data_IF_092518206669
#
_entry.id   IF_092518206669
#
_cell.length_a   1.000
_cell.length_b   1.000
_cell.length_c   1.000
_cell.angle_alpha   90.00
_cell.angle_beta   90.00
_cell.angle_gamma   90.00
#
_symmetry.space_group_name_H-M   'P 1'
#
loop_
_entity.id
_entity.type
_entity.pdbx_description
1 polymer ?
#
# COMPACT_ATOMS: atom_id res chain seq x y z
N UNK A 1 -54.63 67.38 24.06
CA UNK A 1 -53.96 67.62 23.32
C UNK A 1 -52.18 67.50 24.48
N UNK A 2 -51.21 67.49 23.21
CA UNK A 2 -50.67 66.48 22.55
C UNK A 2 -49.77 65.16 22.73
N UNK A 3 -49.96 64.31 21.69
CA UNK A 3 -48.65 63.61 21.14
C UNK A 3 -48.37 62.31 22.62
N UNK A 4 -48.82 60.92 22.03
CA UNK A 4 -48.32 59.51 22.57
C UNK A 4 -47.15 59.35 21.56
N UNK A 5 -45.39 59.38 22.07
CA UNK A 5 -44.90 59.07 21.09
C UNK A 5 -44.48 57.64 21.57
N UNK A 6 -44.45 57.02 20.37
CA UNK A 6 -43.94 55.37 20.78
C UNK A 6 -42.19 55.34 20.35
N UNK A 7 -41.48 54.85 21.36
CA UNK A 7 -40.67 54.53 21.37
C UNK A 7 -40.30 52.88 20.91
N UNK A 8 -40.16 52.99 19.46
CA UNK A 8 -39.99 51.58 18.45
C UNK A 8 -37.61 51.90 19.43
N UNK A 9 -37.78 50.73 19.96
CA UNK A 9 -36.60 50.16 19.99
C UNK A 9 -36.22 48.83 18.88
N UNK A 10 -35.14 49.22 18.03
CA UNK A 10 -34.93 48.32 16.89
C UNK A 10 -33.40 47.77 17.78
N UNK A 11 -33.97 46.79 18.04
CA UNK A 11 -32.90 45.55 18.74
C UNK A 11 -31.80 45.10 17.01
N UNK A 12 -30.66 46.16 16.56
CA UNK A 12 -29.84 45.50 15.82
C UNK A 12 -28.79 44.08 15.48
N UNK A 13 -29.75 43.20 15.36
CA UNK A 13 -28.87 42.28 15.31
C UNK A 13 -27.44 41.90 14.35
N UNK A 14 -25.97 42.23 14.82
CA UNK A 14 -24.99 42.22 14.05
C UNK A 14 -25.13 40.96 14.51
N UNK A 15 -25.28 40.46 12.78
CA UNK A 15 -24.81 39.08 12.65
C UNK A 15 -23.29 38.95 12.11
N UNK A 16 -22.78 37.88 13.44
CA UNK A 16 -20.99 38.08 13.09
C UNK A 16 -21.21 36.65 11.71
N UNK A 17 -20.68 37.22 11.09
CA UNK A 17 -20.62 36.24 9.40
C UNK A 17 -19.27 35.21 10.03
N UNK A 18 -19.20 34.37 10.51
CA UNK A 18 -18.36 33.26 11.07
C UNK A 18 -17.90 32.85 9.44
N UNK A 19 -16.86 33.56 9.09
CA UNK A 19 -16.06 32.86 7.78
C UNK A 19 -16.18 31.38 7.47
N UNK A 20 -16.77 30.78 6.62
CA UNK A 20 -16.45 29.94 6.80
C UNK A 20 -14.95 29.65 6.15
N UNK A 21 -14.19 28.00 6.92
CA UNK A 21 -12.94 27.70 6.91
C UNK A 21 -12.56 27.70 5.66
N UNK A 22 -11.44 28.18 5.46
CA UNK A 22 -10.90 28.21 4.03
C UNK A 22 -10.41 26.65 4.09
N UNK A 23 -10.70 25.96 3.31
CA UNK A 23 -10.73 24.51 2.97
C UNK A 23 -9.51 24.87 2.12
N UNK A 24 -8.40 24.76 2.17
CA UNK A 24 -6.93 24.41 1.43
C UNK A 24 -7.22 22.94 1.27
N UNK A 25 -7.28 23.32 -0.65
CA UNK A 25 -8.07 22.01 -1.16
C UNK A 25 -6.34 21.78 -1.26
N UNK A 26 -6.19 20.12 -0.25
CA UNK A 26 -4.83 19.82 -0.30
C UNK A 26 -4.92 18.58 -1.17
N UNK A 27 -3.66 19.21 -1.78
CA UNK A 27 -3.42 17.58 -3.27
C UNK A 27 -3.65 16.11 -2.60
N UNK A 28 -4.33 15.18 -3.47
CA UNK A 28 -4.70 13.99 -2.99
C UNK A 28 -3.23 13.40 -3.15
N UNK A 29 -2.74 12.90 -2.54
CA UNK A 29 -1.36 11.78 -2.01
C UNK A 29 -1.70 10.19 -2.27
N UNK A 30 -0.85 9.83 -2.71
CA UNK A 30 -0.34 8.14 -2.96
C UNK A 30 0.43 7.86 -1.61
N UNK A 31 0.08 7.17 -0.78
CA UNK A 31 0.58 6.35 0.62
C UNK A 31 0.92 5.22 -0.11
N UNK A 32 2.10 4.92 0.25
CA UNK A 32 3.07 3.23 0.16
C UNK A 32 2.94 2.80 1.55
N UNK A 33 2.62 1.78 1.67
CA UNK A 33 2.68 0.68 2.73
C UNK A 33 2.91 -1.17 2.51
N UNK A 34 4.55 -0.81 2.76
CA UNK A 34 5.08 -2.12 2.31
C UNK A 34 6.63 -2.57 3.49
N UNK A 35 7.17 -3.43 2.48
CA UNK A 35 8.50 -4.07 2.92
C UNK A 35 9.68 -3.47 2.48
N UNK A 36 11.12 -4.29 2.17
CA UNK A 36 12.20 -3.66 1.59
C UNK A 36 12.07 -3.80 0.48
N UNK A 37 10.97 -4.56 -0.45
CA UNK A 37 10.88 -4.50 -1.60
C UNK A 37 10.23 -3.07 -1.95
N UNK A 38 9.65 -2.62 -1.49
CA UNK A 38 8.68 -1.20 -1.54
C UNK A 38 9.71 0.32 -1.17
N UNK A 39 10.13 -0.35 0.40
CA UNK A 39 10.79 0.89 0.72
C UNK A 39 12.19 1.33 0.25
N UNK A 40 12.45 2.53 0.74
CA UNK A 40 13.97 3.77 0.42
C UNK A 40 14.56 2.54 1.34
N UNK A 41 15.96 2.10 0.18
CA UNK A 41 17.05 1.28 1.03
C UNK A 41 18.27 2.26 1.04
N UNK A 42 19.47 1.77 1.86
CA UNK A 42 20.69 2.76 2.26
C UNK A 42 21.92 2.10 1.42
N UNK A 43 21.88 1.01 0.87
CA UNK A 43 22.80 0.14 0.15
C UNK A 43 22.62 0.25 -1.41
N UNK A 44 23.31 -0.72 -2.13
CA UNK A 44 23.17 -0.55 -3.42
C UNK A 44 21.83 -1.57 -4.03
N UNK A 45 20.52 -1.86 -2.88
CA UNK A 45 19.60 -2.00 -3.47
C UNK A 45 18.73 -0.69 -3.14
N UNK A 46 17.23 -0.99 -3.93
CA UNK A 46 16.34 -0.26 -3.81
C UNK A 46 15.03 -0.73 -3.77
N UNK A 47 14.08 -0.07 -3.14
CA UNK A 47 12.62 -0.55 -3.08
C UNK A 47 11.67 0.25 -4.49
N UNK A 48 11.37 -0.36 -4.65
CA UNK A 48 9.84 -0.06 -6.14
C UNK A 48 9.32 1.19 -5.78
N UNK A 49 8.72 1.67 -4.59
CA UNK A 49 7.85 2.78 -3.87
C UNK A 49 8.91 3.66 -4.33
N UNK A 50 10.11 4.28 -4.33
CA UNK A 50 11.00 4.94 -4.38
C UNK A 50 10.90 5.87 -6.34
N UNK A 51 10.31 4.87 -7.25
CA UNK A 51 10.30 5.45 -8.44
C UNK A 51 8.65 5.66 -9.16
N UNK A 52 7.65 5.16 -7.84
CA UNK A 52 6.87 5.55 -8.35
C UNK A 52 6.19 7.28 -8.81
N UNK A 53 6.65 8.11 -8.20
CA UNK A 53 6.12 9.59 -7.76
C UNK A 53 6.46 9.76 -9.64
N UNK A 54 7.80 8.82 -10.18
CA UNK A 54 7.82 9.54 -11.58
C UNK A 54 6.63 8.99 -12.27
N UNK A 55 5.82 7.53 -12.68
CA UNK A 55 5.31 7.28 -13.17
C UNK A 55 3.77 8.02 -13.16
N UNK A 56 3.34 8.86 -11.89
CA UNK A 56 2.22 9.65 -11.15
C UNK A 56 2.30 11.19 -11.45
N UNK A 57 1.43 11.44 -11.33
CA UNK A 57 0.95 13.06 -11.09
C UNK A 57 0.41 13.91 -10.10
N UNK A 58 0.25 12.59 -9.25
CA UNK A 58 0.32 12.89 -7.38
C UNK A 58 1.48 12.82 -6.62
N UNK A 59 1.54 13.76 -5.85
CA UNK A 59 2.30 13.60 -4.74
C UNK A 59 2.26 11.49 -3.92
N UNK A 60 3.77 11.48 -4.14
CA UNK A 60 4.24 10.26 -3.47
C UNK A 60 4.64 10.02 -2.43
N UNK A 61 4.14 9.36 -1.22
CA UNK A 61 5.11 9.64 0.13
C UNK A 61 4.81 8.22 0.61
N UNK A 62 6.08 7.90 0.61
CA UNK A 62 6.85 6.52 0.83
C UNK A 62 7.13 6.02 2.49
N UNK A 63 6.14 4.99 2.67
CA UNK A 63 6.25 4.85 4.25
C UNK A 63 6.31 3.26 4.77
N UNK A 64 6.75 2.34 3.67
CA UNK A 64 7.47 1.22 3.53
C UNK A 64 9.08 1.70 3.96
N UNK A 65 8.31 0.29 5.07
CA UNK A 65 9.62 0.04 6.12
C UNK A 65 10.15 -1.47 5.46
N UNK A 66 11.97 -1.55 5.57
CA UNK A 66 12.19 -2.87 5.52
C UNK A 66 12.03 -3.75 6.94
N UNK A 67 11.76 -4.52 6.05
CA UNK A 67 11.53 -6.32 7.35
C UNK A 67 10.39 -6.37 7.94
N UNK A 68 9.57 -5.30 7.58
CA UNK A 68 8.12 -5.14 7.89
C UNK A 68 7.38 -6.26 7.02
N UNK A 69 6.02 -6.73 8.05
CA UNK A 69 4.99 -7.89 7.93
C UNK A 69 3.45 -6.71 7.99
N UNK A 70 2.70 -7.56 7.76
CA UNK A 70 0.81 -6.45 7.97
C UNK A 70 0.88 -6.73 9.35
N UNK A 71 1.61 -7.91 10.10
CA UNK A 71 1.31 -7.55 11.61
C UNK A 71 2.53 -7.23 12.17
N UNK A 72 3.96 -7.01 11.53
CA UNK A 72 4.87 -6.30 12.38
C UNK A 72 4.36 -4.27 12.17
N UNK A 73 4.04 -4.11 10.95
CA UNK A 73 3.72 -2.79 10.58
C UNK A 73 2.28 -2.47 11.29
N UNK A 74 1.77 -3.24 11.89
CA UNK A 74 0.36 -2.70 12.38
C UNK A 74 0.99 -2.65 14.34
N UNK A 75 1.51 -3.26 14.60
CA UNK A 75 2.10 -3.63 15.82
C UNK A 75 2.68 -2.44 16.06
N UNK A 76 3.59 -2.08 15.44
CA UNK A 76 4.73 -0.78 15.42
C UNK A 76 3.99 0.77 14.98
N UNK A 77 2.63 0.60 15.24
CA UNK A 77 1.90 1.62 15.13
C UNK A 77 1.68 2.59 13.31
N UNK A 78 2.25 2.09 12.42
CA UNK A 78 2.83 2.62 10.87
C UNK A 78 1.26 2.22 10.07
N UNK A 79 0.77 1.54 10.25
CA UNK A 79 -1.02 1.86 9.49
C UNK A 79 -1.65 3.32 10.74
N UNK A 80 -1.40 3.34 11.93
CA UNK A 80 -1.96 4.52 12.40
C UNK A 80 -1.51 5.73 12.04
N UNK A 81 -0.30 5.83 11.53
CA UNK A 81 0.55 6.77 11.00
C UNK A 81 0.17 7.16 9.94
N UNK A 82 -0.15 6.60 9.06
CA UNK A 82 -1.08 6.51 7.98
C UNK A 82 -2.38 6.88 7.84
N UNK A 83 -3.48 6.26 8.92
CA UNK A 83 -4.68 6.49 8.98
C UNK A 83 -5.08 7.91 9.88
N UNK A 84 -4.08 8.13 10.46
CA UNK A 84 -3.77 10.01 10.98
C UNK A 84 -3.59 11.20 10.10
N UNK A 85 -2.74 10.25 8.67
CA UNK A 85 -2.15 11.51 8.18
C UNK A 85 -2.82 11.67 6.87
N UNK A 86 -4.00 10.79 6.08
CA UNK A 86 -4.19 10.73 5.21
C UNK A 86 -5.68 11.17 5.34
N UNK A 87 -6.15 12.20 4.02
CA UNK A 87 -7.20 12.99 3.94
C UNK A 87 -8.12 11.91 2.60
N UNK A 88 -9.53 12.46 2.96
CA UNK A 88 -10.37 11.86 1.59
C UNK A 88 -10.07 11.91 0.48
N UNK A 89 -10.16 11.26 -0.30
CA UNK A 89 -9.33 10.97 -1.58
C UNK A 89 -8.37 10.12 -1.62
N UNK A 90 -7.52 10.40 -0.73
CA UNK A 90 -6.20 9.85 -0.92
C UNK A 90 -6.03 8.49 -1.43
N UNK A 91 -4.95 7.97 -1.68
CA UNK A 91 -4.64 6.72 -2.40
C UNK A 91 -3.83 6.03 -1.45
N UNK A 92 -4.10 5.14 -0.61
CA UNK A 92 -3.20 4.16 -0.25
C UNK A 92 -3.03 2.44 -0.78
N UNK A 93 -1.53 2.95 -1.34
CA UNK A 93 -1.34 1.02 -1.76
C UNK A 93 -0.37 0.50 -0.61
N UNK A 94 -1.22 -0.68 -0.56
CA UNK A 94 -0.23 -1.58 0.82
C UNK A 94 -0.25 -3.00 -0.05
N UNK A 95 1.50 -3.25 0.32
CA UNK A 95 2.05 -4.86 -0.50
C UNK A 95 3.26 -5.32 0.62
N UNK A 96 2.21 -6.24 1.24
CA UNK A 96 3.03 -6.95 2.00
C UNK A 96 3.23 -8.55 1.65
N UNK A 97 3.63 -9.58 2.34
CA UNK A 97 3.94 -10.71 1.77
C UNK A 97 5.78 -11.42 2.14
N UNK A 98 6.64 -10.41 2.28
CA UNK A 98 7.56 -11.37 2.12
C UNK A 98 8.37 -11.72 3.42
N UNK A 99 8.15 -11.10 4.53
CA UNK A 99 8.23 -11.06 5.81
C UNK A 99 6.82 -11.94 6.89
N UNK A 100 5.78 -12.10 6.12
CA UNK A 100 4.69 -12.53 6.87
C UNK A 100 4.61 -13.97 6.83
N UNK A 101 5.91 -14.94 6.54
CA UNK A 101 5.63 -16.48 6.82
C UNK A 101 6.83 -16.42 8.19
N UNK A 102 6.68 -18.04 7.99
CA UNK A 102 7.79 -18.08 9.55
C UNK A 102 6.98 -19.49 10.03
N UNK A 103 7.57 -19.01 11.33
CA UNK A 103 7.02 -19.78 12.38
C UNK A 103 6.68 -19.28 13.96
N UNK A 104 5.40 -19.30 14.46
CA UNK A 104 5.03 -18.57 15.65
C UNK A 104 6.23 -19.69 16.80
N UNK A 105 6.15 -21.27 16.64
CA UNK A 105 6.48 -22.00 17.92
C UNK A 105 7.98 -22.26 17.08
N UNK A 106 8.74 -22.73 17.57
CA UNK A 106 9.01 -22.56 19.14
C UNK A 106 9.09 -21.40 19.62
N UNK A 107 10.02 -21.00 18.45
CA UNK A 107 10.07 -18.72 19.19
C UNK A 107 9.46 -18.07 17.52
N UNK A 108 8.89 -16.67 18.20
CA UNK A 108 8.19 -15.52 17.31
C UNK A 108 9.10 -14.62 17.07
N UNK A 109 9.32 -14.29 15.92
CA UNK A 109 10.14 -13.66 15.02
C UNK A 109 9.63 -12.57 15.44
N UNK A 110 8.32 -12.15 15.39
CA UNK A 110 7.57 -10.80 15.66
C UNK A 110 6.98 -10.28 14.30
N UNK A 111 6.72 -10.97 13.21
CA UNK A 111 6.41 -10.68 11.54
C UNK A 111 5.73 -12.00 11.34
N UNK A 112 5.47 -13.20 11.44
CA UNK A 112 4.77 -14.03 10.89
C UNK A 112 3.43 -13.81 11.45
N UNK A 113 2.64 -14.13 10.97
CA UNK A 113 1.19 -13.88 10.74
C UNK A 113 0.69 -15.20 11.42
N UNK A 114 -0.18 -15.60 11.77
CA UNK A 114 -1.41 -16.32 11.97
C UNK A 114 -1.36 -17.31 10.97
N UNK A 115 -1.12 -18.73 10.87
CA UNK A 115 -2.15 -19.40 9.70
C UNK A 115 -3.49 -18.93 9.70
N UNK A 116 -3.88 -19.27 8.37
CA UNK A 116 -5.38 -18.85 8.36
C UNK A 116 -6.06 -17.35 7.40
N UNK A 117 -6.80 -17.73 6.49
CA UNK A 117 -7.72 -16.84 5.59
C UNK A 117 -8.43 -15.85 6.29
N UNK A 118 -9.12 -16.11 7.63
CA UNK A 118 -10.35 -15.59 8.00
C UNK A 118 -9.67 -14.70 9.28
N UNK A 119 -11.00 -14.88 10.21
CA UNK A 119 -10.76 -14.51 11.57
C UNK A 119 -9.58 -15.18 12.62
N UNK A 120 -9.20 -16.24 12.48
CA UNK A 120 -8.55 -17.02 13.29
C UNK A 120 -7.32 -15.98 13.61
N UNK A 121 -6.96 -16.41 15.45
CA UNK A 121 -5.97 -15.71 16.02
C UNK A 121 -4.89 -16.91 16.71
N UNK A 122 -3.65 -16.11 16.55
CA UNK A 122 -2.67 -17.40 17.68
C UNK A 122 -2.24 -16.54 18.70
N UNK A 123 -2.02 -17.61 19.76
CA UNK A 123 -1.18 -16.81 21.34
C UNK A 123 -0.13 -17.44 20.95
N UNK A 124 0.68 -16.24 20.88
CA UNK A 124 2.25 -16.47 21.11
C UNK A 124 2.96 -15.79 22.19
N UNK A 125 4.28 -15.75 22.46
CA UNK A 125 5.20 -14.86 23.35
C UNK A 125 5.71 -13.95 22.60
N UNK A 126 6.14 -12.81 22.64
CA UNK A 126 7.15 -12.04 21.74
C UNK A 126 8.00 -11.04 22.38
N UNK A 127 9.03 -10.91 23.11
CA UNK A 127 9.65 -10.25 23.77
C UNK A 127 9.48 -10.08 25.33
N UNK A 128 9.40 -11.27 25.22
CA UNK A 128 8.10 -11.44 26.93
C UNK A 128 7.54 -11.44 27.11
N UNK A 129 6.01 -10.78 26.17
CA UNK A 129 4.95 -10.69 26.42
C UNK A 129 4.04 -11.58 25.61
N UNK A 130 2.82 -11.73 26.17
CA UNK A 130 1.56 -12.54 25.67
C UNK A 130 1.29 -12.09 24.59
N UNK A 131 1.36 -12.65 23.36
CA UNK A 131 0.53 -11.52 22.17
C UNK A 131 -0.40 -12.07 21.25
N UNK A 132 -1.71 -11.66 20.80
CA UNK A 132 -2.30 -12.01 19.93
C UNK A 132 -2.02 -12.36 18.35
N UNK A 133 -1.97 -13.02 17.95
CA UNK A 133 -1.24 -12.62 16.01
C UNK A 133 -2.59 -12.88 15.23
N UNK A 134 -2.81 -11.92 14.48
CA UNK A 134 -4.50 -12.12 13.44
C UNK A 134 -3.79 -12.83 11.93
N UNK A 135 -4.55 -13.33 11.59
CA UNK A 135 -4.11 -13.63 9.61
C UNK A 135 -3.54 -12.38 9.50
N UNK A 136 -3.23 -12.44 8.23
CA UNK A 136 -2.85 -11.78 7.05
C UNK A 136 -3.89 -10.89 6.37
N UNK A 137 -5.00 -11.46 6.23
CA UNK A 137 -5.98 -10.74 5.31
C UNK A 137 -6.62 -10.15 6.83
N UNK A 138 -6.71 -10.80 8.01
CA UNK A 138 -7.14 -9.56 8.99
C UNK A 138 -6.53 -8.65 9.41
N UNK A 139 -5.05 -8.33 9.07
CA UNK A 139 -4.45 -6.90 9.75
C UNK A 139 -4.76 -6.04 8.04
N UNK A 140 -4.85 -6.92 7.05
CA UNK A 140 -5.32 -5.58 5.90
C UNK A 140 -6.17 -5.51 5.78
N UNK A 141 -6.99 -6.17 5.99
CA UNK A 141 -8.86 -5.74 6.28
C UNK A 141 -9.44 -4.59 7.56
N UNK A 142 -8.52 -4.58 8.69
CA UNK A 142 -8.73 -3.70 9.47
C UNK A 142 -7.92 -2.17 9.00
N UNK A 143 -6.59 -2.09 8.71
CA UNK A 143 -6.07 -1.15 7.80
C UNK A 143 -6.84 -0.38 6.67
N UNK A 144 -7.36 -1.38 6.43
CA UNK A 144 -8.19 -1.08 4.77
C UNK A 144 -9.56 -0.27 5.03
N UNK A 145 -10.16 -1.14 6.17
CA UNK A 145 -11.51 -0.44 6.54
C UNK A 145 -11.66 0.82 7.50
N UNK A 146 -10.04 1.00 8.17
CA UNK A 146 -9.58 2.28 8.78
C UNK A 146 -9.64 3.61 8.13
N UNK A 147 -9.41 3.14 6.98
CA UNK A 147 -8.53 3.92 5.75
C UNK A 147 -9.58 4.44 4.80
N UNK A 148 -10.44 3.32 4.57
CA UNK A 148 -11.96 4.15 4.11
C UNK A 148 -12.35 5.00 4.99
N UNK A 149 -12.75 4.69 5.87
CA UNK A 149 -13.73 5.26 7.27
C UNK A 149 -13.20 7.19 7.23
N UNK A 150 -11.83 6.94 6.63
CA UNK A 150 -11.32 8.62 6.71
C UNK A 150 -11.19 9.02 4.96
N UNK A 151 -12.36 8.16 4.59
CA UNK A 151 -12.77 8.62 2.94
C UNK A 151 -11.22 8.54 1.99
N UNK A 152 -10.19 7.25 2.33
CA UNK A 152 -9.25 7.35 1.40
C UNK A 152 -9.64 5.75 0.84
N UNK A 153 -9.31 5.55 -0.40
CA UNK A 153 -9.27 4.46 -1.21
C UNK A 153 -7.70 3.25 -1.13
N UNK A 154 -8.49 2.42 -1.21
CA UNK A 154 -7.33 1.26 -0.80
C UNK A 154 -6.57 0.04 -2.04
N UNK A 155 -5.46 0.34 -1.96
CA UNK A 155 -5.54 -0.58 -3.39
C UNK A 155 -4.52 -1.78 -2.12
N UNK A 156 -4.76 -2.99 -2.62
CA UNK A 156 -4.12 -4.05 -2.36
C UNK A 156 -3.59 -4.58 -3.68
N UNK A 157 -1.95 -4.55 -3.34
CA UNK A 157 -1.33 -5.39 -4.53
C UNK A 157 -0.41 -6.62 -3.94
N UNK A 158 -0.39 -7.34 -4.65
CA UNK A 158 0.03 -9.08 -4.46
C UNK A 158 1.54 -8.59 -4.08
N UNK A 159 2.06 -9.62 -3.54
CA UNK A 159 3.45 -9.41 -3.26
C UNK A 159 4.97 -9.43 -4.65
N UNK A 160 5.82 -8.92 -4.83
CA UNK A 160 7.15 -9.38 -5.23
C UNK A 160 7.17 -10.63 -6.12
N UNK A 161 8.01 -10.68 -6.56
CA UNK A 161 8.68 -12.24 -6.46
C UNK A 161 10.05 -12.30 -6.04
N UNK A 162 10.60 -13.21 -5.64
CA UNK A 162 12.67 -13.35 -5.34
C UNK A 162 12.27 -13.48 -6.81
N UNK A 163 13.65 -13.21 -6.81
CA UNK A 163 14.37 -14.09 -8.47
C UNK A 163 13.71 -15.17 -8.91
N UNK A 164 12.78 -14.99 -10.06
CA UNK A 164 12.24 -16.13 -10.24
C UNK A 164 13.39 -17.30 -11.39
N UNK A 165 14.58 -16.95 -11.53
CA UNK A 165 15.64 -17.25 -11.71
C UNK A 165 16.78 -17.82 -11.50
N UNK A 166 16.60 -18.39 -10.04
CA UNK A 166 17.52 -18.38 -9.15
C UNK A 166 17.79 -19.79 -9.41
N UNK A 167 17.23 -20.73 -9.80
CA UNK A 167 17.19 -22.19 -9.75
C UNK A 167 17.77 -22.85 -11.42
N UNK A 168 18.17 -21.70 -11.88
CA UNK A 168 18.90 -21.75 -13.50
C UNK A 168 17.27 -21.60 -14.23
N UNK A 169 16.22 -22.22 -14.09
CA UNK A 169 14.95 -22.06 -15.05
C UNK A 169 13.84 -21.04 -14.42
N UNK A 170 13.29 -20.87 -15.24
CA UNK A 170 12.06 -19.24 -14.87
C UNK A 170 11.20 -20.17 -14.19
N UNK A 171 10.98 -20.28 -12.78
CA UNK A 171 9.73 -20.56 -11.71
C UNK A 171 9.13 -19.34 -11.25
N UNK A 172 8.16 -19.82 -11.04
CA UNK A 172 6.67 -18.40 -10.30
C UNK A 172 5.59 -19.11 -10.38
N UNK A 173 4.98 -19.06 -8.67
CA UNK A 173 3.84 -19.52 -8.36
C UNK A 173 3.83 -18.37 -7.29
N UNK A 174 2.56 -17.57 -7.74
CA UNK A 174 2.17 -17.02 -6.50
C UNK A 174 1.81 -17.30 -5.39
N UNK A 175 2.15 -16.50 -4.23
CA UNK A 175 2.43 -16.97 -3.34
C UNK A 175 1.10 -16.73 -2.14
N UNK A 176 0.78 -17.47 -1.19
CA UNK A 176 -0.46 -17.49 -0.78
C UNK A 176 -1.14 -16.13 0.39
N UNK A 177 -0.22 -15.21 0.14
CA UNK A 177 -0.56 -13.90 0.19
C UNK A 177 -0.99 -13.12 -0.62
N UNK A 178 -1.23 -13.59 -2.02
CA UNK A 178 -1.62 -13.08 -3.22
C UNK A 178 -3.13 -13.36 -3.06
N UNK A 179 -3.41 -14.47 -2.43
CA UNK A 179 -4.96 -15.05 -2.34
C UNK A 179 -5.59 -14.24 -1.76
N UNK A 180 -4.67 -14.83 -0.52
CA UNK A 180 -5.31 -13.64 0.98
C UNK A 180 -5.24 -12.32 0.84
N UNK A 181 -4.53 -11.33 0.11
CA UNK A 181 -4.46 -9.72 -0.58
C UNK A 181 -5.92 -9.67 -1.31
N UNK A 182 -6.01 -10.80 -2.31
CA UNK A 182 -7.71 -10.38 -2.79
C UNK A 182 -8.62 -10.91 -2.11
N UNK A 183 -8.39 -11.86 -0.85
CA UNK A 183 -9.50 -11.71 -0.14
C UNK A 183 -10.23 -10.49 0.81
N UNK A 184 -8.82 -10.15 0.84
CA UNK A 184 -9.03 -8.65 2.10
C UNK A 184 -9.85 -7.37 1.14
N UNK A 185 -9.71 -7.43 -0.19
CA UNK A 185 -9.88 -6.52 -1.20
C UNK A 185 -12.34 -6.87 -1.04
N UNK A 186 -12.32 -7.96 -1.17
CA UNK A 186 -13.50 -8.00 -1.13
C UNK A 186 -14.41 -7.86 0.27
N UNK A 187 -13.46 -7.89 1.72
CA UNK A 187 -13.87 -7.47 2.70
C UNK A 187 -14.19 -6.19 3.44
N UNK A 188 -12.87 -5.78 2.52
CA UNK A 188 -13.08 -3.68 2.84
C UNK A 188 -13.93 -3.70 2.01
N UNK A 189 -14.10 -3.72 0.90
CA UNK A 189 -15.79 -3.30 0.10
C UNK A 189 -15.18 -2.64 -1.28
N UNK A 190 -16.14 -1.41 -1.87
CA UNK A 190 -16.19 -0.70 -3.26
C UNK A 190 -14.79 0.08 -2.99
N UNK A 191 -14.33 0.75 -1.72
CA UNK A 191 -13.23 1.79 -1.54
C UNK A 191 -11.91 0.92 -1.86
N UNK A 192 -12.31 -0.53 -1.79
CA UNK A 192 -10.79 -0.91 -2.21
C UNK A 192 -10.55 -2.40 -3.54
N UNK A 193 -9.48 -2.50 -3.88
CA UNK A 193 -9.20 -2.57 -5.26
C UNK A 193 -8.20 -3.64 -5.02
N UNK A 194 -7.99 -4.25 -5.93
CA UNK A 194 -6.41 -5.62 -5.65
C UNK A 194 -5.76 -5.13 -7.46
N UNK A 195 -4.39 -5.30 -6.85
CA UNK A 195 -3.48 -4.99 -8.03
C UNK A 195 -2.32 -6.31 -8.03
N UNK A 196 -2.30 -7.65 -9.44
CA UNK A 196 -1.51 -8.20 -9.04
C UNK A 196 -0.14 -8.01 -9.76
N UNK A 197 0.33 -7.19 -8.83
CA UNK A 197 1.51 -6.94 -9.06
C UNK A 197 2.94 -7.58 -9.49
N UNK A 198 2.65 -9.12 -8.11
CA UNK A 198 3.98 -10.02 -8.95
C UNK A 198 3.61 -10.53 -9.87
N UNK A 199 2.57 -11.07 -10.22
CA UNK A 199 2.55 -11.55 -11.43
C UNK A 199 3.10 -10.64 -12.97
N UNK A 200 2.50 -9.40 -12.83
CA UNK A 200 3.25 -8.83 -13.96
C UNK A 200 4.62 -8.58 -14.19
N UNK A 201 5.28 -8.47 -12.78
CA UNK A 201 6.97 -8.26 -12.32
C UNK A 201 7.39 -9.63 -12.77
N UNK A 202 6.76 -10.89 -12.37
CA UNK A 202 7.05 -12.20 -13.03
C UNK A 202 6.93 -12.20 -14.51
N UNK A 203 6.32 -11.52 -14.85
CA UNK A 203 6.13 -11.88 -16.59
C UNK A 203 7.41 -10.91 -17.40
N UNK A 204 7.64 -9.91 -16.70
CA UNK A 204 8.89 -9.55 -17.05
C UNK A 204 10.12 -9.48 -17.02
N UNK A 205 10.41 -10.27 -15.39
CA UNK A 205 11.58 -10.99 -15.64
C UNK A 205 11.66 -12.12 -16.76
N UNK A 206 10.31 -12.72 -16.86
CA UNK A 206 10.74 -13.97 -17.74
C UNK A 206 11.07 -13.28 -19.40
N UNK A 207 10.65 -12.87 -19.88
CA UNK A 207 10.98 -11.58 -20.94
C UNK A 207 12.19 -11.27 -21.08
N UNK A 208 12.95 -10.76 -19.67
CA UNK A 208 14.35 -10.23 -19.59
C UNK A 208 15.52 -11.32 -20.01
N UNK A 209 14.43 -12.30 -18.96
CA UNK A 209 16.09 -13.64 -19.44
C UNK A 209 16.88 -13.57 -18.21
N UNK A 210 17.27 -14.72 -17.63
CA UNK A 210 18.18 -14.97 -16.35
C UNK A 210 19.28 -14.40 -16.34
N UNK A 211 20.29 -14.24 -17.23
CA UNK A 211 21.09 -13.00 -17.59
C UNK A 211 21.40 -11.66 -17.09
N UNK A 212 20.21 -11.40 -17.72
CA UNK A 212 19.21 -9.61 -16.86
C UNK A 212 18.97 -9.99 -15.66
N UNK A 213 17.88 -10.62 -15.23
CA UNK A 213 17.13 -10.87 -14.40
C UNK A 213 18.32 -10.91 -12.72
N UNK A 214 19.08 -11.63 -13.10
CA UNK A 214 20.47 -12.30 -11.91
C UNK A 214 21.20 -10.24 -11.76
N UNK A 215 21.20 -9.54 -12.52
CA UNK A 215 21.54 -8.32 -12.41
C UNK A 215 21.17 -7.58 -11.32
N UNK A 216 19.63 -7.61 -11.58
CA UNK A 216 18.84 -6.90 -10.77
C UNK A 216 18.76 -7.50 -8.99
N UNK A 217 19.75 -8.42 -8.82
CA UNK A 217 19.42 -8.60 -7.59
C UNK A 217 20.98 -9.16 -6.87
N UNK A 218 21.51 -7.51 -6.50
CA UNK A 218 23.15 -7.80 -6.59
C UNK A 218 23.48 -8.31 -5.21
N UNK A 219 22.43 -8.49 -4.06
CA UNK A 219 23.17 -9.02 -2.79
C UNK A 219 22.62 -10.49 -2.27
N UNK A 220 21.12 -10.40 -3.13
CA UNK A 220 20.55 -11.81 -2.24
C UNK A 220 19.13 -11.97 -2.96
N UNK A 221 18.47 -12.89 -3.39
CA UNK A 221 17.30 -13.10 -4.36
C UNK A 221 15.77 -11.98 -3.94
N UNK A 222 16.42 -11.48 -2.87
CA UNK A 222 14.72 -10.59 -2.69
C UNK A 222 15.11 -8.68 -2.93
N UNK A 223 16.20 -8.44 -2.88
CA UNK A 223 16.36 -6.94 -2.86
C UNK A 223 16.95 -6.22 -4.33
N UNK A 224 16.13 -5.92 -4.31
CA UNK A 224 16.25 -5.28 -6.09
C UNK A 224 17.76 -4.03 -6.08
N UNK A 225 18.44 -3.90 -6.96
CA UNK A 225 19.27 -3.31 -7.18
C UNK A 225 18.36 -1.65 -7.64
N UNK A 226 18.93 -0.95 -7.57
CA UNK A 226 17.95 0.52 -8.46
C UNK A 226 17.39 0.49 -10.10
N UNK A 227 17.82 -0.31 -10.75
CA UNK A 227 17.54 -0.80 -12.27
C UNK A 227 16.16 -1.58 -11.69
N UNK A 228 16.78 -2.46 -10.83
CA UNK A 228 15.30 -4.29 -10.31
C UNK A 228 14.32 -2.72 -9.76
N UNK A 229 14.31 -2.17 -8.77
CA UNK A 229 13.36 -1.48 -8.62
C UNK A 229 12.61 -0.70 -9.63
N UNK A 230 13.57 0.14 -10.51
CA UNK A 230 12.46 0.61 -11.37
C UNK A 230 11.82 -0.24 -12.25
N UNK A 231 12.18 -1.37 -12.82
CA UNK A 231 11.56 -2.42 -13.64
C UNK A 231 10.31 -2.97 -12.81
N UNK A 232 10.57 -3.07 -11.73
CA UNK A 232 9.50 -3.50 -10.75
C UNK A 232 8.29 -3.19 -10.63
N UNK A 233 8.76 -1.08 -10.17
CA UNK A 233 7.94 -0.01 -10.29
C UNK A 233 6.96 -0.06 -11.65
N UNK A 234 7.32 -0.42 -13.35
CA UNK A 234 7.00 -0.25 -14.13
C UNK A 234 6.03 -0.97 -14.57
N UNK A 235 6.23 -2.54 -13.85
CA UNK A 235 5.63 -3.60 -14.22
C UNK A 235 3.81 -3.50 -13.30
N UNK A 236 4.36 -2.57 -11.96
CA UNK A 236 3.10 -1.99 -11.02
C UNK A 236 2.17 -1.30 -11.82
N UNK A 237 2.92 -0.37 -12.44
CA UNK A 237 2.24 0.55 -13.62
C UNK A 237 1.70 -0.20 -14.90
N UNK A 238 2.14 -1.12 -15.14
CA UNK A 238 1.28 -1.86 -15.77
C UNK A 238 0.38 -2.53 -16.08
N UNK A 239 0.47 -3.08 -14.70
CA UNK A 239 -0.49 -4.00 -13.99
C UNK A 239 -2.14 -3.39 -13.62
N UNK A 240 -1.47 -2.11 -13.48
CA UNK A 240 -2.89 -0.84 -13.25
C UNK A 240 -3.09 -0.91 -14.56
N UNK A 241 -2.75 -0.34 -15.35
CA UNK A 241 -3.10 0.32 -16.75
C UNK A 241 -4.19 -0.69 -17.37
N UNK A 242 -3.39 -1.93 -17.14
CA UNK A 242 -4.31 -3.63 -18.09
C UNK A 242 -5.30 -3.34 -16.95
N UNK A 243 -5.46 -3.25 -16.11
CA UNK A 243 -6.54 -3.26 -14.96
C UNK A 243 -7.56 -2.13 -15.13
N UNK A 244 -7.17 -1.16 -16.27
CA UNK A 244 -8.34 0.24 -16.61
C UNK A 244 -7.76 1.57 -15.60
N UNK A 245 -6.65 1.27 -14.65
CA UNK A 245 -6.37 2.24 -14.31
C UNK A 245 -6.66 2.18 -12.85
N UNK A 246 -7.93 1.98 -12.37
CA UNK A 246 -8.29 2.12 -11.24
C UNK A 246 -8.57 3.07 -10.36
N UNK A 247 -8.45 3.21 -9.34
CA UNK A 247 -7.95 4.08 -8.36
C UNK A 247 -7.26 5.60 -8.78
N UNK A 248 -6.40 5.21 -9.84
CA UNK A 248 -4.94 5.95 -10.38
C UNK A 248 -5.25 6.04 -11.71
N UNK A 249 -6.57 5.98 -12.40
CA UNK A 249 -6.95 6.43 -13.56
C UNK A 249 -6.87 7.65 -13.56
N UNK A 250 -6.34 8.18 -14.45
CA UNK A 250 -6.36 9.71 -15.34
C UNK A 250 -4.96 10.25 -14.33
N UNK A 251 -4.06 9.75 -13.26
CA UNK A 251 -3.55 9.91 -12.92
C UNK A 251 -2.02 9.72 -12.78
N UNK A 252 -2.17 8.22 -13.83
CA UNK A 252 -1.06 8.17 -14.30
C UNK A 252 -0.18 8.63 -15.97
N UNK A 253 1.07 9.11 -15.62
CA UNK A 253 1.54 10.29 -17.14
C UNK A 253 1.58 9.12 -18.41
N UNK A 254 2.00 7.79 -18.42
CA UNK A 254 2.11 7.61 -19.12
C UNK A 254 1.07 5.92 -19.66
N UNK A 255 0.65 6.03 -21.55
CA UNK A 255 -0.16 5.17 -21.30
C UNK A 255 0.50 3.35 -21.44
N UNK A 256 -0.30 3.18 -21.45
CA UNK A 256 -0.33 1.50 -21.53
C UNK A 256 0.52 1.04 -22.61
N UNK A 257 0.99 1.42 -23.91
CA UNK A 257 1.51 1.17 -24.89
C UNK A 257 2.69 1.34 -24.30
N UNK A 258 3.55 2.29 -23.54
CA UNK A 258 4.73 3.16 -23.54
C UNK A 258 4.84 2.59 -22.31
N UNK A 259 4.61 1.71 -21.70
CA UNK A 259 5.14 1.02 -20.29
C UNK A 259 4.88 -0.73 -20.35
N UNK A 260 6.64 -1.23 -20.78
CA UNK A 260 7.07 -1.85 -21.12
C UNK A 260 6.08 -3.41 -20.75
N UNK A 261 5.77 -4.46 -21.42
CA UNK A 261 5.64 -5.77 -20.99
C UNK A 261 4.01 -6.01 -21.29
N UNK A 262 3.06 -6.59 -21.19
CA UNK A 262 2.55 -7.18 -21.72
C UNK A 262 0.79 -7.45 -20.69
N UNK A 263 -0.31 -6.58 -21.14
CA UNK A 263 -1.33 -7.32 -20.17
C UNK A 263 -1.81 -8.74 -20.02
N UNK A 264 -1.98 -9.26 -18.69
CA UNK A 264 -1.91 -11.16 -18.47
C UNK A 264 -3.27 -10.74 -18.00
#
# INVERSE_FOLDING_TARGET
>A
MPSLSSLLSVLSLSSLALGAPHVVKRAQTVWLAGDSTMAKASDNTQGWGEYLKYSLSLPVNNKAIGGRSARSYTVEGRFQTIIDSVASNDIVIIEFGHNDGGSLTPTDNGRTDCPGAGAETCKSTYNGQAVTVLTYPAYLVNAGKALVAKGAKVIIASPTPNNPWEGGTFSYTSPRFTTYGKSAVSQIGSSAMFVDHGLYVANIFKTLGKAKVDTLFPNDHTHTSAAGAETVEKAFVKALLCGGGGFLDGFVKNGTASVEGACV
#
